data_IF_550695736375
#
_entry.id   IF_550695736375
#
_cell.length_a   1.000
_cell.length_b   1.000
_cell.length_c   1.000
_cell.angle_alpha   90.00
_cell.angle_beta   90.00
_cell.angle_gamma   90.00
#
_symmetry.space_group_name_H-M   'P 1'
#
loop_
_entity.id
_entity.type
_entity.pdbx_description
1 polymer ?
#
# COMPACT_ATOMS: atom_id res chain seq x y z
N UNK A 1 8.32 -31.25 -20.03
CA UNK A 1 7.89 -29.97 -20.49
C UNK A 1 8.47 -28.94 -21.76
N UNK A 2 7.33 -28.09 -22.26
CA UNK A 2 8.34 -27.35 -23.73
C UNK A 2 9.50 -26.36 -22.73
N UNK A 3 10.15 -25.81 -23.46
CA UNK A 3 11.14 -24.87 -22.87
C UNK A 3 10.82 -23.72 -23.08
N UNK A 4 9.87 -23.22 -21.61
CA UNK A 4 9.77 -22.04 -22.14
C UNK A 4 9.68 -20.74 -21.59
N UNK A 5 9.78 -19.61 -22.10
CA UNK A 5 11.25 -18.04 -21.58
C UNK A 5 10.02 -17.16 -21.79
N UNK A 6 11.03 -16.18 -20.95
CA UNK A 6 10.65 -15.08 -21.00
C UNK A 6 11.15 -14.61 -22.35
N UNK A 7 10.41 -13.90 -23.41
CA UNK A 7 10.49 -13.78 -24.25
C UNK A 7 10.70 -11.93 -24.57
N UNK A 8 10.03 -10.89 -23.83
CA UNK A 8 9.95 -9.85 -23.43
C UNK A 8 9.57 -9.25 -22.36
N UNK A 9 9.85 -8.42 -21.78
CA UNK A 9 9.40 -7.05 -20.70
C UNK A 9 8.93 -5.96 -20.90
N UNK A 10 7.33 -5.41 -21.26
CA UNK A 10 7.23 -4.66 -21.63
C UNK A 10 6.38 -3.74 -20.33
N UNK A 11 7.14 -2.47 -20.37
CA UNK A 11 6.66 -1.12 -19.27
C UNK A 11 5.37 -0.55 -19.74
N UNK A 12 4.15 -0.29 -19.34
CA UNK A 12 2.72 0.27 -19.80
C UNK A 12 3.42 1.11 -18.62
N UNK A 13 2.96 2.86 -18.92
CA UNK A 13 2.63 3.74 -18.14
C UNK A 13 1.56 4.65 -18.73
N UNK A 14 0.83 4.19 -17.56
CA UNK A 14 -1.06 4.99 -17.90
C UNK A 14 -1.19 5.47 -16.34
N UNK A 15 -2.65 6.83 -16.43
CA UNK A 15 -2.55 8.37 -15.96
C UNK A 15 -4.40 7.95 -15.93
N UNK A 16 -4.91 6.83 -16.18
CA UNK A 16 -6.38 7.05 -16.38
C UNK A 16 -7.08 7.62 -15.40
N UNK A 17 -6.84 8.02 -13.82
CA UNK A 17 -7.17 8.68 -13.10
C UNK A 17 -6.13 9.86 -12.51
N UNK A 18 -5.81 10.05 -11.35
CA UNK A 18 -4.79 10.87 -10.32
C UNK A 18 -3.96 10.89 -10.93
N UNK A 19 -3.64 8.71 -10.53
CA UNK A 19 -2.34 8.62 -10.50
C UNK A 19 -1.42 7.79 -11.37
N UNK A 20 -0.08 8.22 -11.27
CA UNK A 20 0.25 7.53 -12.25
C UNK A 20 0.49 6.40 -12.43
N UNK A 21 0.29 4.81 -12.80
CA UNK A 21 0.70 3.83 -12.64
C UNK A 21 1.35 3.25 -14.01
N UNK A 22 2.03 2.37 -13.12
CA UNK A 22 3.17 0.96 -14.09
C UNK A 22 2.85 0.24 -14.04
N UNK A 23 2.47 -0.77 -14.81
CA UNK A 23 2.05 -2.34 -14.96
C UNK A 23 3.20 -2.63 -16.13
N UNK A 24 3.82 -3.78 -15.18
CA UNK A 24 4.87 -4.70 -16.01
C UNK A 24 3.97 -6.17 -16.70
N UNK A 25 4.26 -5.60 -18.21
CA UNK A 25 3.82 -6.90 -19.09
C UNK A 25 4.92 -7.54 -19.38
N UNK A 26 4.98 -9.09 -18.64
CA UNK A 26 5.83 -10.01 -19.48
C UNK A 26 5.40 -10.93 -20.14
N UNK A 27 5.82 -11.20 -21.45
CA UNK A 27 5.50 -11.88 -22.52
C UNK A 27 6.84 -13.22 -22.64
N UNK A 28 5.95 -14.45 -22.81
CA UNK A 28 6.53 -15.57 -22.88
C UNK A 28 6.79 -16.33 -24.45
N UNK A 29 7.83 -17.14 -24.52
CA UNK A 29 7.68 -17.88 -25.74
C UNK A 29 6.55 -18.83 -26.25
N UNK A 30 5.96 -18.95 -25.16
CA UNK A 30 4.23 -19.54 -25.19
C UNK A 30 3.07 -18.37 -25.82
N UNK A 31 2.53 -18.54 -27.25
CA UNK A 31 2.24 -17.63 -27.62
C UNK A 31 0.90 -17.57 -27.05
N UNK A 32 0.01 -16.15 -26.34
CA UNK A 32 -0.83 -15.60 -25.92
C UNK A 32 -0.81 -15.67 -24.54
N UNK A 33 0.33 -16.22 -23.62
CA UNK A 33 0.74 -16.34 -22.51
C UNK A 33 1.65 -15.38 -21.81
N UNK A 34 1.02 -14.65 -21.25
CA UNK A 34 1.87 -13.40 -20.56
C UNK A 34 1.00 -12.88 -18.99
N UNK A 35 1.80 -12.46 -18.57
CA UNK A 35 1.76 -12.33 -17.45
C UNK A 35 1.50 -10.25 -16.56
N UNK A 36 1.10 -10.05 -16.14
CA UNK A 36 0.78 -8.55 -15.47
C UNK A 36 1.23 -8.38 -14.24
N UNK A 37 1.96 -7.59 -14.07
CA UNK A 37 2.42 -7.17 -12.45
C UNK A 37 2.02 -5.95 -12.57
N UNK A 38 2.75 -5.29 -10.42
CA UNK A 38 2.63 -3.98 -10.36
C UNK A 38 4.31 -3.33 -9.75
N UNK A 39 4.35 -2.40 -10.40
CA UNK A 39 5.79 -1.48 -10.41
C UNK A 39 5.75 0.06 -10.24
N UNK A 40 4.13 0.77 -9.59
CA UNK A 40 4.19 1.53 -9.47
C UNK A 40 4.73 2.48 -8.14
N UNK A 41 5.08 3.09 -8.52
CA UNK A 41 5.86 4.35 -7.24
C UNK A 41 5.48 5.51 -8.05
N UNK A 42 4.34 6.42 -7.94
CA UNK A 42 3.51 7.43 -8.56
C UNK A 42 4.62 8.69 -8.84
N UNK A 43 5.91 8.99 -7.64
CA UNK A 43 6.45 10.21 -7.39
C UNK A 43 7.94 9.94 -8.02
N UNK A 44 7.82 8.71 -8.64
CA UNK A 44 8.96 8.01 -9.51
C UNK A 44 9.00 7.66 -10.70
N UNK A 45 7.84 7.29 -11.47
CA UNK A 45 7.55 6.57 -12.60
C UNK A 45 8.34 6.23 -13.38
N UNK A 46 9.42 7.60 -14.26
CA UNK A 46 10.34 7.63 -14.84
C UNK A 46 11.88 6.80 -14.65
N UNK A 47 11.85 6.73 -13.22
CA UNK A 47 12.89 6.13 -12.63
C UNK A 47 12.58 4.70 -12.25
N UNK A 48 11.54 4.31 -12.46
CA UNK A 48 11.15 2.78 -12.48
C UNK A 48 11.00 2.28 -13.81
N UNK A 49 10.98 3.17 -15.11
CA UNK A 49 10.82 3.45 -16.44
C UNK A 49 12.34 2.54 -16.58
N UNK A 50 12.71 3.53 -16.44
CA UNK A 50 14.26 2.98 -16.63
C UNK A 50 15.05 1.70 -16.39
N UNK A 51 14.78 2.06 -14.90
CA UNK A 51 15.12 0.62 -14.11
C UNK A 51 14.77 -0.75 -14.84
N UNK A 52 13.88 -0.59 -15.13
CA UNK A 52 12.87 -1.71 -16.22
C UNK A 52 13.21 -2.22 -17.45
N UNK A 53 13.37 -0.89 -18.76
CA UNK A 53 13.57 -1.06 -19.62
C UNK A 53 14.71 -1.07 -19.69
N UNK A 54 15.86 -0.87 -19.00
CA UNK A 54 17.52 -0.88 -18.99
C UNK A 54 18.20 -1.84 -18.29
N UNK A 55 17.25 -2.50 -17.14
CA UNK A 55 18.13 -3.37 -16.24
C UNK A 55 17.34 -4.66 -16.06
N UNK A 56 16.41 -4.55 -15.12
CA UNK A 56 15.71 -5.67 -14.63
C UNK A 56 14.98 -6.09 -15.87
N UNK A 57 14.04 -5.28 -16.71
CA UNK A 57 13.81 -6.58 -18.13
C UNK A 57 14.79 -7.42 -18.73
N UNK A 58 15.67 -6.63 -19.54
CA UNK A 58 16.76 -7.50 -19.88
C UNK A 58 17.71 -8.25 -19.21
N UNK A 59 17.43 -8.47 -17.83
CA UNK A 59 18.29 -9.47 -16.95
C UNK A 59 17.31 -10.61 -17.43
N UNK A 60 15.98 -10.74 -17.03
CA UNK A 60 14.97 -11.81 -16.91
C UNK A 60 14.49 -12.36 -18.52
N UNK A 61 15.34 -11.37 -19.86
CA UNK A 61 14.89 -12.52 -20.88
C UNK A 61 15.62 -13.34 -21.24
N UNK A 62 14.98 -14.23 -21.64
CA UNK A 62 15.76 -15.67 -22.18
C UNK A 62 15.46 -16.72 -21.06
N UNK A 63 14.80 -16.70 -19.61
CA UNK A 63 15.19 -17.51 -18.45
C UNK A 63 13.40 -18.02 -18.15
N UNK A 64 13.22 -18.62 -17.62
CA UNK A 64 12.35 -20.10 -17.12
C UNK A 64 11.93 -19.18 -16.05
N UNK A 65 10.15 -18.51 -16.99
CA UNK A 65 9.35 -17.97 -15.77
C UNK A 65 8.72 -18.91 -14.79
N UNK A 66 8.80 -19.67 -14.62
CA UNK A 66 8.17 -20.35 -13.64
C UNK A 66 9.56 -20.64 -12.33
N UNK A 67 10.77 -20.38 -12.62
CA UNK A 67 11.63 -20.16 -11.35
C UNK A 67 11.81 -18.72 -10.73
N UNK A 68 10.52 -18.78 -10.38
CA UNK A 68 9.97 -17.15 -9.42
C UNK A 68 11.15 -17.05 -8.17
N UNK A 69 11.35 -17.82 -7.51
CA UNK A 69 12.47 -17.48 -6.38
C UNK A 69 13.86 -16.92 -6.71
N UNK A 70 14.02 -17.82 -7.78
CA UNK A 70 15.54 -17.75 -8.27
C UNK A 70 15.72 -16.16 -9.01
N UNK A 71 14.30 -16.15 -9.50
CA UNK A 71 14.44 -14.21 -10.67
C UNK A 71 14.47 -13.83 -9.63
N UNK A 72 13.82 -13.66 -8.85
CA UNK A 72 13.53 -12.69 -7.87
C UNK A 72 14.99 -12.52 -6.79
N UNK A 73 15.45 -13.49 -6.32
CA UNK A 73 16.54 -13.30 -5.39
C UNK A 73 17.31 -12.89 -6.30
N UNK A 74 17.96 -13.47 -7.13
CA UNK A 74 18.90 -12.75 -8.49
C UNK A 74 18.71 -11.47 -8.81
N UNK A 75 17.29 -11.26 -8.79
CA UNK A 75 17.14 -9.52 -9.37
C UNK A 75 17.24 -8.66 -8.21
N UNK A 76 17.53 -9.07 -7.11
CA UNK A 76 17.36 -8.26 -6.08
C UNK A 76 18.88 -8.15 -5.37
N UNK A 77 20.06 -8.77 -6.04
CA UNK A 77 21.09 -8.74 -5.60
C UNK A 77 21.99 -8.74 -7.03
N UNK A 78 21.87 -8.68 -8.06
CA UNK A 78 22.14 -8.56 -9.35
C UNK A 78 23.11 -7.21 -9.70
N UNK A 79 22.30 -5.82 -8.75
CA UNK A 79 23.34 -4.72 -9.39
C UNK A 79 24.11 -4.46 -8.53
N UNK A 80 24.52 -5.02 -7.44
CA UNK A 80 25.70 -4.95 -6.19
C UNK A 80 25.17 -4.62 -5.16
N UNK A 81 25.03 -2.85 -5.63
CA UNK A 81 23.84 -2.17 -4.80
C UNK A 81 22.51 -2.62 -4.75
N UNK A 82 21.86 -2.88 -3.10
CA UNK A 82 20.45 -3.33 -3.62
C UNK A 82 20.07 -2.32 -2.61
N UNK A 83 18.50 -2.71 -2.93
CA UNK A 83 17.55 -2.43 -2.14
C UNK A 83 17.05 -0.42 -2.32
N UNK A 84 15.58 -0.17 -1.81
CA UNK A 84 15.20 1.00 -1.94
C UNK A 84 14.09 1.04 -3.50
N UNK A 85 12.87 1.66 -3.57
CA UNK A 85 11.62 2.08 -3.86
C UNK A 85 11.82 1.40 -5.02
N UNK A 86 13.01 2.41 -6.25
CA UNK A 86 13.15 1.72 -7.45
C UNK A 86 12.85 0.74 -7.95
N UNK A 87 14.18 -0.05 -7.45
CA UNK A 87 14.09 -0.92 -7.81
C UNK A 87 13.53 -2.18 -7.87
N UNK A 88 12.75 -1.98 -5.92
CA UNK A 88 11.99 -2.87 -5.31
C UNK A 88 10.50 -2.90 -6.52
N UNK A 89 10.19 -1.73 -6.90
CA UNK A 89 8.96 -1.58 -7.59
C UNK A 89 8.99 -2.04 -9.10
N UNK A 90 10.62 -2.00 -9.83
CA UNK A 90 10.92 -2.67 -11.21
C UNK A 90 10.93 -4.29 -10.99
N UNK A 91 11.33 -4.84 -9.74
CA UNK A 91 11.28 -6.05 -9.82
C UNK A 91 10.16 -6.39 -9.36
N UNK A 92 9.43 -5.96 -8.39
CA UNK A 92 8.10 -6.20 -8.31
C UNK A 92 7.51 -6.48 -9.35
N UNK A 93 7.18 -5.85 -10.11
CA UNK A 93 6.31 -5.68 -11.48
C UNK A 93 7.32 -6.99 -12.58
N UNK A 94 7.82 -7.70 -12.42
CA UNK A 94 8.49 -8.94 -12.92
C UNK A 94 7.83 -10.23 -11.66
N UNK A 95 7.62 -9.58 -10.84
CA UNK A 95 7.71 -11.23 -9.77
C UNK A 95 6.32 -10.97 -9.75
N UNK A 96 5.26 -10.10 -10.11
CA UNK A 96 3.84 -10.17 -9.70
C UNK A 96 3.10 -10.90 -11.18
N UNK A 97 3.84 -10.80 -12.33
CA UNK A 97 3.65 -11.24 -13.59
C UNK A 97 4.40 -12.45 -13.93
N UNK A 98 5.28 -13.05 -13.33
CA UNK A 98 5.59 -14.30 -13.03
C UNK A 98 4.94 -15.40 -11.81
N UNK A 99 3.79 -14.46 -11.08
CA UNK A 99 2.97 -15.31 -10.77
C UNK A 99 1.56 -15.31 -11.11
N UNK A 100 1.67 -14.86 -11.71
CA UNK A 100 -0.10 -14.53 -12.81
C UNK A 100 0.43 -15.28 -14.17
N UNK A 101 2.29 -15.69 -14.47
CA UNK A 101 1.90 -16.67 -15.40
C UNK A 101 2.13 -17.75 -14.91
N UNK A 102 2.51 -18.66 -13.89
CA UNK A 102 2.60 -19.52 -13.00
C UNK A 102 0.95 -20.19 -12.59
N UNK A 103 -0.26 -19.23 -12.24
CA UNK A 103 -1.26 -19.08 -12.07
C UNK A 103 -2.38 -19.49 -13.76
N UNK A 104 -1.41 -19.01 -14.52
CA UNK A 104 -2.39 -19.09 -15.97
C UNK A 104 -2.00 -20.75 -16.47
N UNK A 105 -0.81 -20.86 -16.26
CA UNK A 105 0.01 -21.93 -16.60
C UNK A 105 -0.97 -23.82 -15.85
N UNK A 106 -1.14 -23.33 -14.73
CA UNK A 106 -1.78 -24.30 -13.23
C UNK A 106 -3.31 -24.39 -13.62
N UNK A 107 -4.35 -23.09 -14.87
CA UNK A 107 -5.15 -23.47 -15.09
C UNK A 107 -6.18 -22.72 -13.13
N UNK A 108 -5.49 -22.21 -12.60
CA UNK A 108 -5.92 -21.75 -11.20
C UNK A 108 -5.44 -20.29 -11.37
N UNK A 109 -6.53 -19.31 -10.12
CA UNK A 109 -6.02 -18.46 -9.62
C UNK A 109 -4.85 -18.22 -8.66
N UNK A 110 -4.26 -17.33 -8.47
CA UNK A 110 -2.63 -17.10 -7.11
C UNK A 110 -3.05 -17.63 -5.59
N UNK A 111 -4.11 -17.00 -5.63
CA UNK A 111 -4.00 -17.71 -4.35
C UNK A 111 -4.26 -19.29 -4.02
N UNK A 112 -5.14 -20.08 -5.04
CA UNK A 112 -4.89 -21.07 -4.95
C UNK A 112 -3.42 -21.95 -5.01
N UNK A 113 -2.42 -21.66 -5.75
CA UNK A 113 -1.17 -21.85 -5.42
C UNK A 113 -0.73 -21.58 -4.58
N UNK A 114 -0.49 -20.67 -3.53
CA UNK A 114 -0.35 -21.23 -2.08
C UNK A 114 -1.44 -21.28 -1.18
N UNK A 115 -2.09 -22.47 -1.38
CA UNK A 115 -2.85 -23.36 -0.42
C UNK A 115 -4.46 -23.14 -0.20
N UNK A 116 -4.84 -22.31 -1.22
CA UNK A 116 -6.09 -21.98 -1.38
C UNK A 116 -6.87 -20.92 -0.46
N UNK A 117 -8.39 -20.55 -0.16
CA UNK A 117 -8.89 -19.68 0.47
C UNK A 117 -8.70 -19.88 1.82
N UNK A 118 -8.47 -19.15 2.53
CA UNK A 118 -8.71 -19.18 4.25
C UNK A 118 -9.88 -18.35 4.69
N UNK A 119 -10.40 -17.88 3.67
CA UNK A 119 -12.06 -16.64 3.52
C UNK A 119 -12.35 -16.25 1.98
N UNK A 120 -13.47 -16.37 2.22
CA UNK A 120 -14.27 -15.99 0.80
C UNK A 120 -13.81 -14.33 0.16
N UNK A 121 -13.31 -13.66 1.27
CA UNK A 121 -12.98 -12.30 0.80
C UNK A 121 -12.22 -11.81 1.80
N UNK A 122 -12.23 -10.50 1.62
CA UNK A 122 -11.32 -9.72 2.29
C UNK A 122 -12.36 -8.46 2.62
N UNK A 123 -12.15 -8.45 3.96
CA UNK A 123 -12.49 -7.15 4.40
C UNK A 123 -11.67 -5.74 4.80
N UNK A 124 -12.22 -4.81 3.59
CA UNK A 124 -11.46 -3.76 3.26
C UNK A 124 -11.87 -2.36 4.25
N UNK A 125 -11.16 -1.76 4.47
CA UNK A 125 -11.55 -0.05 5.32
C UNK A 125 -11.47 0.52 4.32
N UNK A 126 -11.96 1.88 4.17
CA UNK A 126 -12.20 3.62 3.42
C UNK A 126 -11.82 4.38 4.24
N UNK A 127 -11.45 5.62 3.43
CA UNK A 127 -11.07 6.89 3.76
C UNK A 127 -12.29 7.90 3.82
N UNK A 128 -12.41 8.42 5.33
CA UNK A 128 -12.78 9.50 5.52
C UNK A 128 -12.11 10.90 5.89
N UNK A 129 -12.77 11.96 5.33
CA UNK A 129 -12.12 13.25 5.42
C UNK A 129 -12.69 14.05 5.59
N UNK A 130 -12.62 15.29 6.42
CA UNK A 130 -13.26 16.82 6.21
C UNK A 130 -12.24 17.80 6.44
N UNK A 131 -12.93 18.79 6.28
CA UNK A 131 -11.78 20.09 7.36
C UNK A 131 -12.10 20.17 8.74
N UNK A 132 -13.64 19.80 9.14
CA UNK A 132 -13.75 20.23 10.22
C UNK A 132 -14.76 18.72 11.00
N UNK A 133 -14.49 18.15 12.43
CA UNK A 133 -15.04 16.94 12.83
C UNK A 133 -16.36 16.60 12.19
N UNK A 134 -17.40 17.28 12.54
CA UNK A 134 -18.75 17.32 11.98
C UNK A 134 -18.60 16.42 10.38
N UNK A 135 -17.40 17.34 9.41
CA UNK A 135 -17.78 16.91 8.02
C UNK A 135 -16.90 15.33 8.02
N UNK A 136 -16.43 15.17 9.28
CA UNK A 136 -15.65 13.57 8.70
C UNK A 136 -16.28 12.98 9.46
N UNK A 137 -17.65 13.25 10.23
CA UNK A 137 -18.70 12.14 11.16
C UNK A 137 -19.63 11.78 9.74
N UNK A 138 -19.76 12.89 8.92
CA UNK A 138 -21.09 12.76 7.57
C UNK A 138 -20.32 11.78 6.77
N UNK A 139 -19.09 11.68 6.44
CA UNK A 139 -18.28 11.39 5.66
C UNK A 139 -18.02 9.78 6.04
N UNK A 140 -18.10 9.91 7.32
CA UNK A 140 -18.14 8.11 7.86
C UNK A 140 -19.37 7.51 8.03
N UNK A 141 -20.18 8.26 8.03
CA UNK A 141 -22.15 7.67 7.87
C UNK A 141 -22.46 7.29 6.61
N UNK A 142 -21.88 7.81 5.57
CA UNK A 142 -21.66 7.61 4.13
C UNK A 142 -21.13 6.66 3.62
N UNK A 143 -20.16 6.19 4.38
CA UNK A 143 -19.60 4.68 3.95
C UNK A 143 -20.28 3.87 4.76
N UNK A 144 -20.85 3.95 6.00
CA UNK A 144 -21.64 3.08 6.85
C UNK A 144 -23.20 2.62 6.25
N UNK A 145 -23.17 3.59 5.45
CA UNK A 145 -24.48 3.77 5.20
C UNK A 145 -24.64 2.52 3.69
N UNK A 146 -23.09 2.29 2.92
CA UNK A 146 -22.77 1.51 1.94
C UNK A 146 -22.31 0.41 2.45
N UNK A 147 -22.35 0.19 4.15
CA UNK A 147 -22.23 -1.53 4.18
C UNK A 147 -20.67 -1.15 5.00
N UNK A 148 -19.64 -0.45 5.14
CA UNK A 148 -18.69 -0.32 5.35
C UNK A 148 -18.95 -0.34 6.63
N UNK A 149 -17.62 -1.14 7.92
CA UNK A 149 -17.85 -0.95 8.75
C UNK A 149 -16.30 -0.46 9.89
N UNK A 150 -15.42 -0.53 8.57
CA UNK A 150 -13.76 0.28 9.42
C UNK A 150 -13.60 1.44 8.23
N UNK A 151 -13.45 2.81 9.03
CA UNK A 151 -13.70 3.52 8.22
C UNK A 151 -12.34 4.65 9.29
N UNK A 152 -11.23 4.96 8.28
CA UNK A 152 -9.83 5.35 8.59
C UNK A 152 -10.59 7.22 8.91
N UNK A 153 -10.30 7.61 9.43
CA UNK A 153 -10.64 9.08 9.86
C UNK A 153 -9.59 10.23 9.83
N UNK A 154 -9.68 10.71 9.08
CA UNK A 154 -8.42 12.39 8.79
C UNK A 154 -9.29 13.68 8.81
N UNK A 155 -8.59 14.44 9.90
CA UNK A 155 -9.39 16.10 9.60
C UNK A 155 -7.80 16.69 8.41
N UNK A 156 -8.40 17.65 7.77
CA UNK A 156 -7.26 18.85 7.01
C UNK A 156 -6.26 17.29 6.38
N UNK A 157 -6.61 16.04 5.99
CA UNK A 157 -5.78 15.76 5.19
C UNK A 157 -4.20 14.98 6.16
N UNK A 158 -3.15 15.36 5.55
CA UNK A 158 -2.02 14.78 5.97
C UNK A 158 -1.09 16.14 6.75
N UNK A 159 -1.77 17.28 5.99
CA UNK A 159 -0.99 18.64 6.72
C UNK A 159 -1.85 18.86 7.74
N UNK A 160 -3.52 18.25 8.28
CA UNK A 160 -3.78 18.88 9.38
C UNK A 160 -4.89 19.95 8.89
N UNK A 161 -4.89 20.68 9.70
CA UNK A 161 -6.45 21.37 9.58
C UNK A 161 -5.07 23.22 9.27
N UNK A 162 -3.41 22.98 8.84
CA UNK A 162 -2.65 23.86 8.47
C UNK A 162 -2.13 24.65 9.57
N UNK A 163 -1.22 25.50 9.31
CA UNK A 163 -0.50 26.23 10.38
C UNK A 163 -1.26 27.26 11.15
N UNK A 164 -1.32 26.75 12.61
CA UNK A 164 -2.06 28.05 12.87
C UNK A 164 -1.69 29.16 13.54
N UNK A 165 -0.62 28.99 12.83
CA UNK A 165 0.65 30.47 12.59
C UNK A 165 1.11 31.09 11.18
N UNK A 166 1.18 31.85 10.79
CA UNK A 166 1.67 32.71 9.59
C UNK A 166 3.28 32.10 10.07
N UNK A 167 3.72 31.35 8.98
CA UNK A 167 5.75 31.14 8.88
C UNK A 167 6.48 32.94 8.53
N UNK A 168 6.89 32.61 9.25
CA UNK A 168 7.93 34.12 9.31
C UNK A 168 8.02 34.78 7.54
N UNK A 169 8.60 35.92 7.94
CA UNK A 169 8.81 36.29 6.93
C UNK A 169 10.05 35.70 6.15
N UNK A 170 9.85 35.44 4.96
CA UNK A 170 11.13 34.84 4.34
C UNK A 170 10.72 33.57 3.93
N UNK A 171 9.97 32.66 4.89
CA UNK A 171 9.78 31.87 4.63
C UNK A 171 9.26 31.01 3.11
N UNK A 172 9.93 29.85 2.58
CA UNK A 172 9.22 28.87 1.17
C UNK A 172 7.87 29.51 0.83
N UNK A 173 7.19 29.20 0.06
CA UNK A 173 6.03 28.96 -0.28
C UNK A 173 5.59 27.54 -0.10
N UNK A 174 4.42 26.95 0.04
CA UNK A 174 4.13 25.82 0.32
C UNK A 174 2.84 25.40 1.28
N UNK A 175 2.96 23.90 1.38
CA UNK A 175 1.91 23.47 2.76
C UNK A 175 3.06 23.59 3.73
N UNK A 176 2.18 23.67 4.71
CA UNK A 176 2.63 24.00 6.57
C UNK A 176 2.01 23.07 7.23
N UNK A 177 2.44 21.84 8.42
CA UNK A 177 2.07 21.50 9.35
C UNK A 177 2.44 22.04 10.68
N UNK A 178 1.25 22.19 11.66
CA UNK A 178 1.58 22.08 12.79
C UNK A 178 0.91 20.87 13.59
N UNK A 179 2.79 20.19 14.29
CA UNK A 179 2.55 19.32 14.95
C UNK A 179 2.01 19.11 16.47
N UNK A 180 1.58 20.36 16.79
CA UNK A 180 1.00 20.77 18.32
C UNK A 180 -0.17 21.12 17.41
N UNK A 181 -1.02 21.36 16.76
CA UNK A 181 -2.25 21.43 16.16
C UNK A 181 -2.71 19.88 15.93
N UNK A 182 -2.31 19.29 15.04
CA UNK A 182 -2.44 17.74 14.88
C UNK A 182 -2.37 17.48 16.41
N UNK A 183 -1.60 17.33 17.29
CA UNK A 183 -1.82 16.49 18.91
C UNK A 183 -3.02 16.93 19.65
N UNK A 184 -3.71 18.29 19.65
CA UNK A 184 -4.87 18.78 19.96
C UNK A 184 -5.76 18.57 19.22
N UNK A 185 -5.98 18.53 18.07
CA UNK A 185 -7.46 18.09 16.90
C UNK A 185 -7.65 17.03 17.21
N UNK A 186 -6.77 15.74 16.61
CA UNK A 186 -7.00 14.65 16.60
C UNK A 186 -7.41 14.03 17.19
N UNK A 187 -7.38 13.74 18.81
CA UNK A 187 -7.91 13.91 19.87
C UNK A 187 -9.54 14.12 19.77
N UNK A 188 -9.73 15.34 19.70
CA UNK A 188 -10.98 15.55 19.93
C UNK A 188 -12.04 15.20 18.52
N UNK A 189 -11.58 15.04 17.27
CA UNK A 189 -12.11 14.33 16.47
C UNK A 189 -12.63 13.03 16.78
N UNK A 190 -11.70 11.73 17.47
CA UNK A 190 -11.92 10.66 18.19
C UNK A 190 -12.79 10.80 19.33
N UNK A 191 -12.92 11.81 20.11
CA UNK A 191 -14.05 12.29 21.11
C UNK A 191 -15.60 12.49 19.98
N UNK A 192 -15.28 13.30 19.12
CA UNK A 192 -16.42 13.48 18.40
C UNK A 192 -16.89 12.24 17.62
N UNK A 193 -16.18 11.53 16.88
CA UNK A 193 -16.92 10.40 16.19
C UNK A 193 -17.07 9.27 17.34
N UNK A 194 -16.63 8.92 18.27
CA UNK A 194 -16.98 8.05 19.09
C UNK A 194 -18.55 8.53 19.68
N UNK A 195 -19.07 9.87 20.02
CA UNK A 195 -19.90 10.20 20.56
C UNK A 195 -21.02 9.84 19.05
N UNK A 196 -20.32 10.53 18.40
CA UNK A 196 -22.09 10.18 17.10
C UNK A 196 -21.64 8.80 16.52
N UNK A 197 -21.19 8.23 16.37
CA UNK A 197 -21.19 7.26 15.15
C UNK A 197 -21.23 5.81 16.90
N UNK A 198 -20.70 5.74 17.84
CA UNK A 198 -21.04 4.72 18.41
C UNK A 198 -19.56 3.84 18.57
N UNK A 199 -20.29 2.50 19.00
CA UNK A 199 -18.98 1.96 18.90
C UNK A 199 -19.09 1.03 18.27
N UNK A 200 -20.42 0.46 17.11
CA UNK A 200 -20.19 -0.50 15.88
C UNK A 200 -19.40 -0.46 14.92
N UNK A 201 -18.61 0.83 14.59
CA UNK A 201 -18.07 1.02 13.73
C UNK A 201 -16.29 0.84 14.21
N UNK A 202 -15.92 0.49 13.80
CA UNK A 202 -13.83 0.40 13.68
C UNK A 202 -13.35 1.42 13.02
N UNK A 203 -12.48 2.27 14.09
CA UNK A 203 -11.91 3.38 13.79
C UNK A 203 -10.77 3.30 13.20
N UNK A 204 -9.99 3.73 12.39
CA UNK A 204 -8.62 3.82 11.93
C UNK A 204 -8.11 5.26 12.36
N UNK A 205 -6.95 5.84 12.22
CA UNK A 205 -6.62 7.23 11.53
C UNK A 205 -4.95 6.63 11.64
N UNK A 206 -4.51 7.12 10.36
CA UNK A 206 -2.79 7.24 10.46
C UNK A 206 -2.26 8.86 11.23
N UNK A 207 -1.36 8.52 11.43
CA UNK A 207 -0.26 9.49 12.25
C UNK A 207 0.56 9.98 10.79
N UNK A 208 0.61 9.39 9.54
CA UNK A 208 1.90 9.27 8.66
C UNK A 208 3.43 10.05 9.04
N UNK A 209 3.80 9.14 10.14
CA UNK A 209 5.12 9.48 10.69
C UNK A 209 5.89 10.81 10.82
N UNK A 210 4.56 11.67 11.10
CA UNK A 210 4.86 13.73 10.52
C UNK A 210 4.90 13.84 12.09
N UNK A 211 4.93 13.39 13.05
CA UNK A 211 5.08 13.86 14.80
C UNK A 211 6.58 13.78 15.50
N UNK A 212 7.07 14.20 16.03
CA UNK A 212 8.66 14.18 16.61
C UNK A 212 7.55 12.71 17.28
N UNK A 213 8.83 11.59 18.04
CA UNK A 213 8.70 10.33 18.58
C UNK A 213 7.83 10.75 19.59
N UNK A 214 8.44 11.14 20.27
CA UNK A 214 7.72 11.65 22.55
C UNK A 214 6.35 12.12 21.79
N UNK A 215 5.95 13.23 20.44
CA UNK A 215 4.42 13.61 20.63
C UNK A 215 3.81 12.24 19.93
N UNK A 216 4.12 11.55 19.04
CA UNK A 216 4.08 10.66 18.85
C UNK A 216 3.31 9.43 19.84
N UNK A 217 4.52 9.00 20.58
CA UNK A 217 3.94 8.15 21.56
C UNK A 217 2.57 8.90 22.43
N UNK A 218 2.65 10.27 23.34
CA UNK A 218 1.56 10.84 23.69
C UNK A 218 0.43 10.71 23.17
N UNK A 219 0.20 11.05 21.67
CA UNK A 219 -0.77 10.67 20.81
C UNK A 219 -1.24 9.31 21.26
N UNK A 220 -0.46 8.13 20.92
CA UNK A 220 -0.97 7.00 21.23
C UNK A 220 -1.74 6.82 22.20
N UNK A 221 -1.36 7.43 22.92
CA UNK A 221 -1.59 7.40 24.62
C UNK A 221 -2.96 8.26 24.80
N UNK A 222 -3.53 9.35 23.99
CA UNK A 222 -4.48 9.83 23.83
C UNK A 222 -5.44 9.55 23.55
N UNK A 223 -5.17 8.58 22.44
CA UNK A 223 -6.30 7.85 21.53
C UNK A 223 -6.90 6.51 22.18
N UNK A 224 -6.12 6.00 23.36
CA UNK A 224 -6.43 4.81 24.00
C UNK A 224 -8.21 4.97 24.59
N UNK A 225 -8.76 5.91 24.79
CA UNK A 225 -9.74 5.60 25.18
C UNK A 225 -10.94 5.73 24.13
N UNK A 226 -10.55 6.16 22.86
CA UNK A 226 -11.39 5.64 21.51
C UNK A 226 -11.48 4.30 20.50
N UNK A 227 -10.62 3.17 21.31
CA UNK A 227 -10.82 2.14 21.12
C UNK A 227 -10.84 2.07 19.72
N UNK A 228 -9.56 2.60 19.14
CA UNK A 228 -9.29 2.66 17.19
C UNK A 228 -9.16 0.96 17.04
N UNK A 229 -9.13 0.67 15.94
CA UNK A 229 -9.08 -0.72 15.08
C UNK A 229 -7.38 -0.89 14.99
N UNK A 230 -6.77 0.11 14.45
CA UNK A 230 -5.54 0.52 15.14
C UNK A 230 -5.07 2.08 14.55
N UNK A 231 -3.64 2.24 14.85
CA UNK A 231 -3.36 3.49 14.57
C UNK A 231 -2.05 2.88 13.52
N UNK A 232 -2.14 4.02 12.36
CA UNK A 232 -1.43 3.72 11.49
C UNK A 232 0.18 4.08 11.49
N UNK A 233 1.07 3.96 11.13
CA UNK A 233 2.45 4.89 10.61
C UNK A 233 2.93 6.17 11.90
N UNK A 234 2.79 5.35 12.95
CA UNK A 234 2.72 5.96 14.58
C UNK A 234 4.29 6.74 14.33
N UNK A 235 5.28 5.98 13.93
CA UNK A 235 6.96 6.81 14.06
C UNK A 235 7.01 6.52 12.18
N UNK A 236 8.33 6.69 11.83
CA UNK A 236 9.12 6.71 10.52
C UNK A 236 9.86 5.50 10.98
N UNK A 237 10.17 4.69 10.05
CA UNK A 237 10.78 3.69 9.93
C UNK A 237 12.78 3.91 10.39
N UNK A 238 13.23 4.92 10.46
CA UNK A 238 13.96 5.54 11.24
C UNK A 238 14.14 5.59 12.94
N UNK A 239 12.73 5.56 13.02
CA UNK A 239 12.83 5.48 14.63
C UNK A 239 12.15 4.34 15.13
N UNK A 240 12.48 3.04 14.91
CA UNK A 240 12.39 1.83 15.14
C UNK A 240 12.16 1.16 16.73
N UNK A 241 12.88 2.43 17.06
CA UNK A 241 13.55 1.63 18.64
C UNK A 241 12.36 2.62 19.33
N UNK A 242 11.54 3.65 19.08
CA UNK A 242 10.66 4.31 19.85
C UNK A 242 9.91 3.54 20.03
N UNK A 243 9.26 2.35 19.26
CA UNK A 243 7.83 1.38 19.10
C UNK A 243 7.88 0.67 20.67
N UNK A 244 9.24 0.67 21.25
CA UNK A 244 9.35 0.00 22.71
C UNK A 244 9.03 1.11 23.29
N UNK A 245 9.33 2.30 23.43
CA UNK A 245 8.45 2.98 24.28
C UNK A 245 6.78 3.07 23.73
N UNK A 246 6.42 3.27 23.00
CA UNK A 246 5.14 3.26 22.46
C UNK A 246 4.15 1.51 23.15
N UNK A 247 4.86 0.75 23.01
CA UNK A 247 4.45 -0.58 23.39
C UNK A 247 3.90 -0.46 24.54
N UNK A 248 5.27 0.06 25.46
CA UNK A 248 5.27 -0.05 27.15
C UNK A 248 4.35 1.19 28.24
N UNK A 249 3.75 2.31 27.05
CA UNK A 249 3.07 2.91 27.88
C UNK A 249 0.71 3.43 27.12
N UNK A 250 1.25 2.26 25.80
CA UNK A 250 0.14 1.99 25.01
C UNK A 250 -0.34 1.14 24.63
N UNK A 251 -2.16 0.60 24.71
CA UNK A 251 -2.20 -0.26 24.42
C UNK A 251 -3.01 -0.30 22.83
N UNK A 252 -2.97 1.01 22.13
CA UNK A 252 -3.57 0.72 20.98
C UNK A 252 -3.11 0.22 19.94
N UNK A 253 -3.93 -0.88 19.19
CA UNK A 253 -3.67 -2.11 18.27
C UNK A 253 -2.21 -0.77 17.13
N UNK A 254 -0.84 -1.51 16.97
CA UNK A 254 0.23 -0.12 15.94
C UNK A 254 -0.20 -1.08 14.53
N UNK A 255 -0.12 -0.24 13.22
CA UNK A 255 -0.03 -1.07 12.41
C UNK A 255 1.31 0.00 11.73
N UNK A 256 1.66 -0.73 10.77
CA UNK A 256 3.29 0.29 10.50
C UNK A 256 3.87 -0.46 9.38
N UNK A 257 4.39 -0.20 8.37
CA UNK A 257 5.06 -0.58 7.31
C UNK A 257 4.92 0.07 5.66
N UNK A 258 4.01 1.18 5.48
CA UNK A 258 4.05 1.30 4.25
C UNK A 258 5.39 1.87 3.52
N UNK A 259 6.20 2.37 4.13
CA UNK A 259 7.71 3.44 4.23
C UNK A 259 8.90 1.98 3.67
N UNK A 260 8.50 0.92 4.09
CA UNK A 260 9.33 -0.45 4.23
C UNK A 260 9.97 -0.88 3.06
N UNK A 261 11.06 -1.22 2.63
CA UNK A 261 11.53 -1.48 1.55
C UNK A 261 12.71 -2.97 1.82
N UNK A 262 12.84 -3.48 2.60
CA UNK A 262 13.49 -4.61 2.59
C UNK A 262 12.81 -5.23 4.13
N UNK A 263 13.23 -6.93 4.14
CA UNK A 263 12.50 -7.52 5.36
C UNK A 263 13.06 -7.03 6.21
N UNK A 264 14.42 -6.72 6.69
CA UNK A 264 15.55 -6.47 7.94
C UNK A 264 14.63 -5.25 8.55
N UNK A 265 14.24 -4.53 8.34
CA UNK A 265 13.50 -3.38 8.51
C UNK A 265 12.57 -3.68 9.45
N UNK A 266 11.72 -4.39 9.07
CA UNK A 266 10.64 -4.38 9.95
C UNK A 266 10.79 -5.98 10.94
N UNK A 267 11.22 -6.88 10.82
CA UNK A 267 11.62 -8.15 11.33
C UNK A 267 11.70 -7.57 12.85
N UNK A 268 12.75 -6.17 13.72
CA UNK A 268 12.41 -5.96 15.08
C UNK A 268 11.02 -6.00 15.77
N UNK A 269 10.00 -5.35 14.45
CA UNK A 269 8.99 -4.91 15.04
C UNK A 269 8.22 -6.40 15.25
N UNK A 270 8.18 -6.89 13.95
CA UNK A 270 7.43 -8.49 14.16
C UNK A 270 7.77 -9.43 15.14
N UNK A 271 9.40 -9.86 15.25
CA UNK A 271 9.71 -10.69 16.55
C UNK A 271 9.75 -9.99 17.46
N UNK A 272 9.80 -8.58 18.17
CA UNK A 272 9.96 -7.86 19.41
C UNK A 272 8.26 -8.00 19.80
N UNK A 273 6.85 -8.50 18.79
CA UNK A 273 5.91 -7.89 19.40
C UNK A 273 5.30 -6.83 19.13
N UNK A 274 5.71 -5.57 18.52
CA UNK A 274 6.17 -4.25 19.10
C UNK A 274 4.55 -3.78 17.48
N UNK A 275 4.41 -4.35 16.87
CA UNK A 275 2.80 -4.23 16.40
C UNK A 275 1.98 -5.32 16.27
N UNK A 276 0.99 -5.08 15.54
CA UNK A 276 0.05 -5.72 15.89
C UNK A 276 -0.56 -6.10 14.19
N UNK A 277 -0.11 -4.91 13.26
CA UNK A 277 -0.45 -5.25 11.69
C UNK A 277 0.61 -4.57 11.10
N UNK A 278 1.02 -5.96 10.18
CA UNK A 278 2.29 -5.39 8.85
C UNK A 278 1.71 -4.71 7.96
N UNK A 279 1.89 -3.41 7.19
CA UNK A 279 0.90 -2.79 6.21
C UNK A 279 2.11 -2.10 5.39
N UNK A 280 3.21 -2.82 5.00
CA UNK A 280 3.75 -2.97 3.98
C UNK A 280 3.00 -2.73 2.25
N UNK A 281 3.87 -2.08 1.80
CA UNK A 281 3.18 -1.87 0.20
C UNK A 281 4.13 -2.94 -0.76
N UNK A 282 3.07 -4.07 -1.04
CA UNK A 282 3.89 -4.80 -1.59
C UNK A 282 4.41 -4.92 -2.95
N UNK A 283 4.82 -3.98 -3.78
CA UNK A 283 5.74 -3.38 -5.31
C UNK A 283 6.57 -2.93 -3.83
N UNK A 284 6.78 -2.32 -3.24
CA UNK A 284 8.10 -1.46 -2.41
C UNK A 284 9.11 -2.11 -1.70
N UNK A 285 8.22 -3.67 -1.37
CA UNK A 285 9.36 -4.35 -0.69
C UNK A 285 9.86 -5.76 -2.12
N UNK A 286 9.36 -5.60 -3.08
CA UNK A 286 9.63 -6.26 -4.53
C UNK A 286 8.93 -7.20 -4.90
N UNK A 287 7.35 -7.27 -4.56
CA UNK A 287 6.55 -8.38 -4.85
C UNK A 287 6.05 -9.10 -3.97
N UNK A 288 5.54 -10.07 -4.80
CA UNK A 288 3.93 -11.48 -3.88
C UNK A 288 5.22 -12.04 -3.51
N UNK A 289 6.45 -12.68 -3.65
CA UNK A 289 7.01 -13.79 -3.62
C UNK A 289 7.81 -13.12 -2.11
N UNK A 290 8.31 -12.00 -1.71
CA UNK A 290 8.59 -11.49 -0.50
C UNK A 290 7.28 -11.18 0.63
N UNK A 291 6.26 -10.76 -0.08
CA UNK A 291 4.97 -10.73 0.55
C UNK A 291 4.36 -11.60 1.47
N UNK A 292 4.29 -13.10 0.67
CA UNK A 292 4.10 -14.23 1.10
C UNK A 292 5.13 -14.74 2.51
N UNK A 293 5.85 -14.43 2.39
CA UNK A 293 7.37 -15.18 3.16
C UNK A 293 7.17 -13.73 4.35
N UNK A 294 6.87 -12.41 4.21
CA UNK A 294 6.80 -11.90 5.29
C UNK A 294 5.31 -12.44 6.30
N UNK A 295 4.35 -12.54 5.50
CA UNK A 295 2.83 -13.12 5.88
C UNK A 295 3.20 -14.52 6.83
N UNK A 296 3.70 -15.33 6.42
CA UNK A 296 3.90 -16.37 7.53
C UNK A 296 5.19 -15.96 8.61
N UNK A 297 5.93 -15.47 8.39
CA UNK A 297 6.91 -14.88 9.31
C UNK A 297 6.14 -13.81 10.16
N UNK A 298 5.04 -12.91 10.15
CA UNK A 298 4.42 -12.42 11.00
C UNK A 298 3.30 -13.60 11.44
N UNK A 299 2.68 -14.34 10.69
CA UNK A 299 1.97 -15.79 11.40
C UNK A 299 2.54 -16.19 12.56
N UNK A 300 3.87 -16.38 12.56
CA UNK A 300 4.58 -17.38 13.91
C UNK A 300 4.65 -16.18 14.84
N UNK A 301 4.40 -14.98 15.02
CA UNK A 301 4.49 -13.66 15.90
C UNK A 301 3.28 -13.34 16.48
N UNK A 302 2.34 -13.74 15.69
CA UNK A 302 0.55 -13.72 15.87
C UNK A 302 0.26 -11.86 15.10
N UNK A 303 1.29 -11.52 14.94
CA UNK A 303 0.56 -10.12 13.97
C UNK A 303 0.05 -10.21 12.71
N UNK A 304 -1.32 -9.37 12.63
CA UNK A 304 -1.64 -9.58 11.06
C UNK A 304 -1.56 -8.46 9.53
N UNK A 305 -1.39 -9.24 8.58
CA UNK A 305 -1.42 -8.30 7.65
C UNK A 305 -2.63 -7.58 7.07
N UNK A 306 -1.81 -6.36 7.11
CA UNK A 306 -2.89 -5.42 5.91
C UNK A 306 -2.03 -4.35 5.30
N UNK A 307 -2.03 -5.31 3.87
CA UNK A 307 -1.19 -4.39 2.78
C UNK A 307 -2.26 -2.95 2.35
N UNK A 308 -0.82 -2.08 2.44
CA UNK A 308 -0.97 -0.78 2.02
C UNK A 308 -1.52 -0.84 0.50
N UNK A 309 -2.60 0.15 0.52
CA UNK A 309 -3.15 -0.16 -1.01
C UNK A 309 -3.86 1.00 -1.51
N UNK A 310 -3.46 2.45 -1.49
CA UNK A 310 -4.17 3.66 -1.44
C UNK A 310 -4.81 3.69 -3.35
N UNK A 311 -5.04 4.77 -3.71
CA UNK A 311 -4.89 5.45 -5.37
C UNK A 311 -3.62 4.91 -6.26
N UNK A 312 -2.51 4.84 -5.13
CA UNK A 312 -1.30 4.46 -6.27
C UNK A 312 -0.64 3.49 -6.04
N UNK A 313 -1.55 2.40 -5.68
CA UNK A 313 -1.16 0.61 -6.07
C UNK A 313 -2.37 0.55 -7.51
N UNK A 314 -1.44 0.23 -8.84
CA UNK A 314 -2.38 -0.32 -9.61
C UNK A 314 -3.81 -1.13 -9.55
N UNK A 315 -4.55 -1.20 -10.32
CA UNK A 315 -5.75 -1.81 -10.17
C UNK A 315 -5.13 -3.30 -9.98
N UNK A 316 -4.09 -3.99 -10.70
CA UNK A 316 -2.98 -5.02 -10.83
C UNK A 316 -2.53 -5.42 -9.85
N UNK A 317 -2.13 -4.66 -8.67
CA UNK A 317 -1.36 -4.49 -7.33
C UNK A 317 -2.81 -5.19 -6.45
N UNK A 318 -3.45 -4.36 -6.52
CA UNK A 318 -4.57 -4.68 -5.84
C UNK A 318 -5.21 -5.75 -5.91
N UNK A 319 -5.58 -6.44 -7.42
CA UNK A 319 -5.80 -7.27 -7.07
C UNK A 319 -4.95 -8.59 -6.93
N UNK A 320 -3.47 -8.68 -6.89
CA UNK A 320 -2.62 -9.41 -5.79
C UNK A 320 -2.35 -9.14 -4.57
N UNK A 321 -2.72 -7.99 -4.18
CA UNK A 321 -3.38 -7.75 -2.48
C UNK A 321 -4.63 -9.14 -2.08
N UNK A 322 -5.52 -8.82 -2.80
CA UNK A 322 -6.75 -9.38 -2.25
C UNK A 322 -6.43 -10.77 -2.95
N UNK A 323 -5.71 -11.62 -3.27
CA UNK A 323 -5.21 -12.63 -3.87
C UNK A 323 -4.06 -13.34 -2.30
N UNK A 324 -3.22 -12.31 -1.80
CA UNK A 324 -2.58 -12.71 -0.67
C UNK A 324 -3.89 -12.91 0.58
N UNK A 325 -4.86 -11.62 0.84
CA UNK A 325 -5.47 -12.04 1.63
C UNK A 325 -6.52 -12.76 1.67
N UNK A 326 -6.73 -13.17 0.77
CA UNK A 326 -8.00 -14.63 1.07
C UNK A 326 -6.85 -15.69 0.89
N UNK A 327 -5.81 -15.92 0.96
CA UNK A 327 -4.96 -17.01 0.89
C UNK A 327 -4.01 -16.97 2.24
N UNK A 328 -3.60 -15.52 3.04
CA UNK A 328 -2.86 -16.26 4.41
C UNK A 328 -3.88 -16.09 5.51
N UNK A 329 -3.87 -16.82 5.96
CA UNK A 329 -4.31 -17.08 7.48
C UNK A 329 -4.63 -15.90 8.17
N UNK A 330 -3.41 -14.92 8.65
CA UNK A 330 -3.43 -13.68 9.90
C UNK A 330 -3.44 -12.75 9.24
N UNK A 331 -4.43 -12.35 8.15
CA UNK A 331 -5.26 -11.48 7.68
C UNK A 331 -5.68 -10.72 8.61
N UNK A 332 -5.63 -9.35 8.59
CA UNK A 332 -6.21 -8.37 9.20
C UNK A 332 -7.33 -7.53 8.59
N UNK A 333 -6.71 -6.59 7.74
CA UNK A 333 -7.99 -5.65 7.31
C UNK A 333 -6.93 -5.62 5.54
N UNK A 334 -7.74 -4.92 4.21
CA UNK A 334 -7.33 -4.42 2.91
C UNK A 334 -7.52 -2.95 2.99
N UNK A 335 -6.25 -1.76 2.86
CA UNK A 335 -6.92 -0.83 2.68
C UNK A 335 -7.59 -0.51 0.99
N UNK A 336 -8.66 -0.26 1.23
CA UNK A 336 -9.09 0.17 -0.26
C UNK A 336 -9.50 1.79 -0.96
N UNK A 337 -9.17 1.77 -2.17
CA UNK A 337 -9.47 2.82 -2.94
C UNK A 337 -10.78 2.78 -3.92
N UNK A 338 -11.11 3.33 -4.32
CA UNK A 338 -12.13 2.95 -5.34
C UNK A 338 -11.89 3.62 -6.52
N UNK A 339 -11.97 2.95 -8.04
CA UNK A 339 -11.41 3.50 -9.00
C UNK A 339 -12.21 3.90 -9.53
N UNK A 340 -11.78 5.23 -10.65
CA UNK A 340 -12.87 6.35 -12.05
C UNK A 340 -13.22 5.02 -12.83
N UNK A 341 -14.64 5.60 -13.02
CA UNK A 341 -15.21 4.50 -14.58
C UNK A 341 -13.27 4.61 -15.73
N UNK A 342 -12.46 5.32 -16.05
CA UNK A 342 -11.49 4.97 -16.64
C UNK A 342 -11.04 4.10 -16.61
N UNK A 343 -10.10 4.26 -15.17
CA UNK A 343 -9.52 3.10 -14.60
C UNK A 343 -9.92 1.61 -14.77
N UNK A 344 -11.47 1.62 -14.45
CA UNK A 344 -12.48 0.35 -14.29
C UNK A 344 -12.20 0.00 -15.91
N UNK A 345 -12.31 0.87 -16.88
CA UNK A 345 -12.29 0.44 -18.52
C UNK A 345 -10.51 0.24 -18.66
N UNK A 346 -9.91 1.05 -18.24
CA UNK A 346 -8.12 0.66 -18.74
C UNK A 346 -8.12 -1.24 -18.13
N UNK A 347 -8.66 -1.52 -16.81
CA UNK A 347 -7.94 -2.32 -16.16
C UNK A 347 -9.61 -3.47 -16.30
N UNK A 348 -9.83 -4.08 -16.67
CA UNK A 348 -10.78 -5.63 -16.61
C UNK A 348 -10.33 -6.27 -15.21
N UNK A 349 -11.27 -6.77 -14.87
CA UNK A 349 -11.49 -7.91 -13.89
C UNK A 349 -10.67 -7.78 -12.30
N UNK A 350 -10.91 -6.30 -12.01
CA UNK A 350 -10.68 -5.70 -10.79
C UNK A 350 -11.47 -6.95 -9.76
N UNK A 351 -10.98 -7.24 -8.26
CA UNK A 351 -11.84 -7.36 -7.19
C UNK A 351 -12.96 -6.44 -6.81
N UNK A 352 -14.30 -7.47 -6.76
CA UNK A 352 -15.56 -6.83 -6.38
C UNK A 352 -15.56 -6.46 -5.16
N UNK A 353 -15.98 -5.49 -5.11
CA UNK A 353 -16.49 -4.91 -3.63
C UNK A 353 -17.83 -4.72 -3.11
N UNK A 354 -18.23 -5.54 -2.05
CA UNK A 354 -19.80 -5.77 -1.59
C UNK A 354 -19.65 -5.45 0.27
N UNK A 355 -20.28 -4.79 0.66
CA UNK A 355 -21.20 -4.85 1.66
C UNK A 355 -19.43 -4.63 2.94
N UNK A 356 -18.36 -3.69 1.96
CA UNK A 356 -17.22 -4.03 2.95
C UNK A 356 -15.80 -4.86 2.90
N UNK A 357 -16.38 -6.00 2.25
CA UNK A 357 -15.47 -6.83 1.38
C UNK A 357 -15.36 -7.08 0.06
N UNK A 358 -13.70 -7.28 -0.04
CA UNK A 358 -13.50 -7.42 -1.69
C UNK A 358 -13.20 -8.53 -1.92
N UNK A 359 -13.62 -9.57 -3.36
CA UNK A 359 -13.98 -10.97 -3.16
C UNK A 359 -12.71 -10.52 -4.90
N UNK A 360 -11.87 -11.59 -4.45
CA UNK A 360 -11.50 -11.85 -6.19
C UNK A 360 -12.26 -12.83 -6.82
N UNK A 361 -11.87 -12.18 -8.04
CA UNK A 361 -12.47 -13.54 -9.54
C UNK A 361 -11.64 -14.51 -9.23
N UNK A 362 -12.29 -15.66 -10.27
CA UNK A 362 -11.81 -17.33 -9.70
C UNK A 362 -11.25 -17.66 -11.21
N UNK A 363 -10.55 -16.20 -11.88
CA UNK A 363 -10.18 -16.31 -13.43
C UNK A 363 -8.44 -16.95 -12.93
N UNK A 364 -7.81 -17.60 -13.38
CA UNK A 364 -6.14 -18.38 -13.43
C UNK A 364 -5.68 -16.97 -13.61
N UNK A 365 -4.38 -17.12 -13.15
CA UNK A 365 -3.43 -16.22 -12.28
C UNK A 365 -3.86 -14.93 -11.62
N UNK A 366 -3.86 -13.47 -11.11
CA UNK A 366 -4.27 -12.70 -10.54
C UNK A 366 -5.58 -11.90 -11.07
N UNK A 367 -5.96 -12.81 -12.34
CA UNK A 367 -7.58 -12.54 -12.72
C UNK A 367 -7.68 -11.36 -13.25
N UNK A 368 -6.98 -10.11 -13.35
CA UNK A 368 -6.75 -8.67 -14.05
C UNK A 368 -6.49 -9.11 -15.64
N UNK A 369 -7.12 -8.14 -16.17
CA UNK A 369 -6.09 -7.79 -17.44
C UNK A 369 -5.95 -6.21 -18.00
N UNK A 370 -5.03 -6.01 -18.96
CA UNK A 370 -5.36 -4.66 -19.50
C UNK A 370 -5.53 -4.06 -20.70
N UNK A 371 -5.97 -3.51 -21.23
CA UNK A 371 -6.42 -2.71 -22.78
C UNK A 371 -5.35 -1.82 -22.82
N UNK A 372 -3.77 -2.44 -23.66
CA UNK A 372 -2.88 -1.53 -23.81
C UNK A 372 -3.25 -0.02 -25.09
N UNK A 373 -4.30 -0.42 -25.43
CA UNK A 373 -4.87 0.97 -26.49
C UNK A 373 -5.58 1.64 -25.82
N UNK A 374 -6.80 1.41 -25.05
CA UNK A 374 -7.18 2.29 -23.80
C UNK A 374 -6.11 3.19 -23.23
N UNK A 375 -5.37 2.27 -22.35
CA UNK A 375 -4.07 2.95 -21.83
C UNK A 375 -3.21 4.13 -21.95
N UNK A 376 -3.09 3.98 -23.64
CA UNK A 376 -2.07 4.63 -24.37
C UNK A 376 -2.80 5.94 -24.35
N UNK A 377 -4.32 6.00 -24.35
CA UNK A 377 -4.69 7.38 -24.39
C UNK A 377 -4.87 8.08 -22.97
N UNK A 378 -4.34 7.43 -21.90
CA UNK A 378 -4.31 8.14 -20.42
C UNK A 378 -2.59 8.52 -20.10
N UNK A 379 -1.67 9.09 -21.37
CA UNK A 379 -0.29 9.26 -20.74
C UNK A 379 -0.02 9.76 -19.44
N UNK A 380 1.27 9.43 -18.90
CA UNK A 380 1.43 9.90 -17.59
C UNK A 380 1.79 11.13 -17.62
N UNK A 381 1.57 12.89 -17.05
CA UNK A 381 2.72 13.32 -16.68
C UNK A 381 3.62 13.39 -16.36
N UNK A 382 4.37 14.84 -16.26
CA UNK A 382 5.78 14.40 -15.36
C UNK A 382 5.95 15.53 -14.39
N UNK A 383 4.49 15.86 -13.87
CA UNK A 383 4.90 17.24 -12.89
C UNK A 383 5.29 16.70 -11.71
N UNK A 384 5.77 17.78 -11.25
CA UNK A 384 6.53 17.15 -9.65
C UNK A 384 5.75 17.11 -8.79
N UNK A 385 4.78 15.93 -7.74
CA UNK A 385 4.27 16.12 -6.70
C UNK A 385 4.81 17.13 -5.93
N UNK A 386 4.29 18.04 -5.40
CA UNK A 386 3.73 18.62 -4.07
C UNK A 386 3.66 18.60 -2.87
N UNK A 387 2.91 17.75 -2.85
CA UNK A 387 2.07 16.96 -1.32
C UNK A 387 3.13 16.55 -0.29
N UNK A 388 4.48 15.90 -1.39
CA UNK A 388 5.27 15.45 0.05
C UNK A 388 6.50 16.43 0.17
N UNK A 389 6.41 17.66 -0.12
CA UNK A 389 7.10 19.06 0.27
C UNK A 389 6.12 19.38 1.42
N UNK A 390 6.33 19.41 2.69
CA UNK A 390 5.75 20.45 3.60
C UNK A 390 6.97 20.97 4.80
N UNK A 391 6.11 21.70 5.26
CA UNK A 391 7.30 22.85 6.12
C UNK A 391 6.82 22.88 7.37
N UNK A 392 7.08 22.58 8.53
CA UNK A 392 7.07 23.53 10.21
C UNK A 392 6.83 24.77 9.63
N UNK A 393 5.79 25.23 11.01
CA UNK A 393 5.78 26.62 11.25
C UNK A 393 6.64 27.44 10.74
N UNK A 394 8.04 27.25 11.31
CA UNK A 394 9.42 28.13 11.31
C UNK A 394 9.97 27.73 9.92
N UNK A 395 9.43 27.50 9.05
CA UNK A 395 9.80 27.26 7.32
C UNK A 395 10.70 25.82 7.44
N UNK A 396 10.87 25.03 8.85
CA UNK A 396 11.69 23.98 8.01
C UNK A 396 10.79 22.93 7.30
N UNK A 397 11.78 22.36 6.94
CA UNK A 397 11.24 20.75 5.90
C UNK A 397 10.52 19.70 7.35
N UNK A 398 9.13 19.52 6.70
CA UNK A 398 8.79 18.51 7.59
C UNK A 398 9.04 17.24 6.75
N UNK A 399 8.80 15.87 7.78
CA UNK A 399 8.39 14.41 6.81
C UNK A 399 7.13 14.43 6.02
N UNK A 400 7.32 14.46 4.80
CA UNK A 400 6.33 14.07 4.38
C UNK A 400 4.65 13.36 4.77
#
# INVERSE_FOLDING_TARGET
MADLKIEAVRTILTQPGTQRLIVVKVLTSEPGLYGLGCATFTQRHRAVQAALEHHVGPFVVGKDPRDIEDLWQSGMVNGYWRNGPVLNNAISGIDMALWDIKGKLAGMPCYQLWGGRSRPAAAVYVHAGGKEPAEVVESARQWMDKGFTHVRCQIGGYVGRGAGRMPPEGAPEGAYFDPREKIRSVPKLFETLRRELGEEVELLHDVHERLAPIDAVGLAKALEPYRLFYLEDLLAPEDIDWFRQARAVCATPLAMGELFNHPREFVPLVSERLIDFIRVHVSQIGGLTPALKLAHLCEAFGVRTAWHGPGDVSPVGMAANVHLDVAVHNFGIQEWSFRTDDELAVFGGMPEVRDGYAYPNDRPGLGIDLDEKLAARFPCDDDNPTWTVSRLPDGTIARP
#
